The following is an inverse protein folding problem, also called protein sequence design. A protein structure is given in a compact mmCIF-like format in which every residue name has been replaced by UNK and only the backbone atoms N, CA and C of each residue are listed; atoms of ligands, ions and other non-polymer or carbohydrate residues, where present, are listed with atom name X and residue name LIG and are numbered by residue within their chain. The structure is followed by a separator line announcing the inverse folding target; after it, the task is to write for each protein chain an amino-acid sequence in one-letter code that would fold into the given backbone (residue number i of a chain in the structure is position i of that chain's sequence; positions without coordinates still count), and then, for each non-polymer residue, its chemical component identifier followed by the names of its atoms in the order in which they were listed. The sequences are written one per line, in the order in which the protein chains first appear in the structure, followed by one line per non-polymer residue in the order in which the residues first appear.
data_IF_710480550783
#
_entry.id   IF_710480550783
#
_cell.length_a   1.000
_cell.length_b   1.000
_cell.length_c   1.000
_cell.angle_alpha   90.00
_cell.angle_beta   90.00
_cell.angle_gamma   90.00
#
_symmetry.space_group_name_H-M   'P 1'
#
loop_
_entity.id
_entity.type
_entity.pdbx_description
1 polymer ?
#
# COMPACT_ATOMS: atom_id res chain seq x y z
N UNK A 1 12.42 20.96 0.54
CA UNK A 1 12.19 22.42 0.64
C UNK A 1 12.98 23.52 1.07
N UNK A 2 13.88 24.90 0.47
CA UNK A 2 14.58 25.32 0.61
C UNK A 2 14.05 26.19 2.09
N UNK A 3 14.56 26.44 2.75
CA UNK A 3 14.42 27.76 3.77
C UNK A 3 13.63 28.80 3.24
N UNK A 4 12.87 29.47 4.23
CA UNK A 4 11.75 30.64 3.07
C UNK A 4 13.00 31.87 3.27
N UNK A 5 13.91 31.99 3.58
CA UNK A 5 15.30 32.44 3.32
C UNK A 5 15.78 32.47 2.26
N UNK A 6 15.92 31.50 1.51
CA UNK A 6 16.25 31.24 0.22
C UNK A 6 14.96 31.63 -0.67
N UNK A 7 14.07 31.45 -0.59
CA UNK A 7 12.56 31.93 -1.93
C UNK A 7 12.56 33.40 -1.65
N UNK A 8 13.38 34.48 -0.49
CA UNK A 8 13.35 36.18 -0.78
C UNK A 8 14.92 36.32 -0.90
N UNK A 9 15.44 35.23 -1.15
CA UNK A 9 16.90 35.46 -1.42
C UNK A 9 17.78 35.79 0.34
N UNK A 10 16.64 36.39 0.98
CA UNK A 10 17.55 36.40 2.63
C UNK A 10 18.41 35.19 3.66
N UNK A 11 19.40 35.42 2.11
CA UNK A 11 20.53 34.07 2.94
C UNK A 11 22.00 34.62 3.39
N UNK A 12 22.86 34.10 3.85
CA UNK A 12 23.88 34.66 3.76
C UNK A 12 24.86 35.06 2.67
N UNK A 13 24.08 34.09 1.35
CA UNK A 13 25.17 34.66 0.32
C UNK A 13 24.84 35.89 -0.35
N UNK A 14 23.57 36.44 0.01
CA UNK A 14 23.05 38.01 -0.16
C UNK A 14 23.54 38.78 1.50
N UNK A 15 24.29 39.77 1.20
CA UNK A 15 24.70 40.75 2.78
C UNK A 15 23.38 42.04 2.59
N UNK A 16 23.32 41.74 3.94
CA UNK A 16 21.90 42.59 4.53
C UNK A 16 22.28 43.13 5.79
N UNK A 17 22.07 44.70 5.74
CA UNK A 17 22.22 45.40 7.29
C UNK A 17 21.13 45.89 7.52
N UNK A 18 20.85 44.92 8.65
CA UNK A 18 19.57 45.22 9.50
C UNK A 18 19.56 47.20 10.00
N UNK A 19 18.32 47.40 9.74
CA UNK A 19 18.33 49.08 9.54
C UNK A 19 17.45 49.10 11.34
N UNK A 20 17.39 49.90 11.46
CA UNK A 20 16.68 50.39 12.69
C UNK A 20 15.19 49.78 12.73
N UNK A 21 14.61 49.66 13.70
CA UNK A 21 13.39 49.25 13.90
C UNK A 21 12.39 50.23 13.44
N UNK A 22 11.21 49.97 13.05
CA UNK A 22 9.75 50.89 12.35
C UNK A 22 8.97 50.24 12.42
N UNK A 23 7.64 51.12 12.37
CA UNK A 23 6.52 51.07 12.30
C UNK A 23 6.26 50.54 10.46
N UNK A 24 6.27 49.26 10.01
CA UNK A 24 5.55 48.66 8.67
C UNK A 24 3.79 48.40 8.63
N UNK A 25 3.17 49.20 8.23
CA UNK A 25 1.62 48.65 8.38
C UNK A 25 1.11 48.66 9.67
N UNK A 26 1.32 49.50 10.26
CA UNK A 26 1.01 49.43 11.76
C UNK A 26 0.98 47.96 12.98
N UNK A 27 2.59 47.31 12.10
CA UNK A 27 3.07 46.10 12.98
C UNK A 27 4.92 46.92 13.05
N UNK A 28 5.19 46.82 14.11
CA UNK A 28 6.65 47.15 14.97
C UNK A 28 7.09 45.70 14.11
N UNK A 29 8.59 46.24 13.44
CA UNK A 29 9.31 45.11 12.50
C UNK A 29 10.92 45.51 12.72
N UNK A 30 11.61 44.27 12.62
CA UNK A 30 13.13 44.29 12.52
C UNK A 30 13.07 45.09 10.67
N UNK A 31 13.62 45.94 10.06
CA UNK A 31 13.86 46.26 9.15
C UNK A 31 15.35 45.84 8.30
N UNK A 32 15.25 45.23 7.50
CA UNK A 32 16.48 44.93 7.03
C UNK A 32 16.88 45.68 5.47
N UNK A 33 17.98 45.75 4.98
CA UNK A 33 18.28 46.25 3.82
C UNK A 33 19.23 45.42 2.64
N UNK A 34 18.99 44.86 1.54
CA UNK A 34 20.17 44.10 0.72
C UNK A 34 20.16 45.00 -0.51
N UNK A 35 21.03 44.89 -0.62
CA UNK A 35 21.25 45.27 -2.37
C UNK A 35 21.65 44.58 -3.25
N UNK A 36 21.48 43.93 -4.14
CA UNK A 36 21.55 42.52 -4.97
C UNK A 36 22.08 43.03 -6.04
N UNK A 37 22.62 42.00 -6.99
CA UNK A 37 22.84 42.08 -8.63
C UNK A 37 22.56 40.99 -8.66
N UNK A 38 21.27 40.55 -9.72
CA UNK A 38 20.64 39.29 -10.12
C UNK A 38 21.14 39.24 -11.86
N UNK A 39 22.66 38.71 -11.63
CA UNK A 39 23.02 38.76 -13.66
C UNK A 39 22.40 38.05 -14.62
N UNK A 40 21.47 36.81 -13.98
CA UNK A 40 20.84 36.10 -14.60
C UNK A 40 19.59 37.08 -15.29
N UNK A 41 19.47 37.80 -15.00
CA UNK A 41 18.21 38.91 -15.20
C UNK A 41 19.04 40.20 -15.43
N UNK A 42 19.72 40.16 -15.33
CA UNK A 42 20.30 41.69 -15.52
C UNK A 42 19.92 42.61 -14.70
N UNK A 43 19.60 42.66 -13.63
CA UNK A 43 18.71 42.93 -12.48
C UNK A 43 19.94 43.81 -11.35
N UNK A 44 19.74 45.35 -10.89
CA UNK A 44 20.30 45.81 -9.57
C UNK A 44 18.91 46.07 -8.71
N UNK A 45 19.19 45.38 -8.07
CA UNK A 45 17.88 45.76 -6.92
C UNK A 45 18.32 45.90 -5.72
N UNK A 46 17.48 46.41 -5.03
CA UNK A 46 18.10 47.13 -3.46
C UNK A 46 16.14 46.48 -2.70
N UNK A 47 16.44 45.48 -1.85
CA UNK A 47 15.25 45.09 -1.02
C UNK A 47 15.47 45.11 0.01
N UNK A 48 14.12 45.39 1.04
CA UNK A 48 13.40 46.30 1.92
C UNK A 48 12.69 44.89 2.27
N UNK A 49 13.23 44.41 3.69
CA UNK A 49 12.61 43.20 4.32
C UNK A 49 12.48 43.82 5.54
N UNK A 50 10.75 43.36 5.79
CA UNK A 50 10.13 43.84 7.41
C UNK A 50 9.84 42.38 7.90
N UNK A 51 10.35 42.26 8.91
CA UNK A 51 9.73 41.15 10.17
C UNK A 51 9.34 41.90 11.14
N UNK A 52 8.37 40.61 12.07
CA UNK A 52 8.12 41.20 13.37
C UNK A 52 8.92 40.94 14.07
N UNK A 53 9.09 42.23 14.93
CA UNK A 53 9.80 42.04 16.55
C UNK A 53 9.71 40.50 17.40
N UNK A 54 10.70 40.18 17.83
CA UNK A 54 10.66 38.99 19.11
C UNK A 54 9.58 39.55 20.23
N UNK A 55 8.54 38.52 20.35
CA UNK A 55 7.39 38.77 20.47
C UNK A 55 5.98 39.16 19.92
N UNK A 56 6.07 39.38 19.11
CA UNK A 56 4.70 39.74 18.66
C UNK A 56 3.97 38.43 18.38
N UNK A 57 2.03 38.45 18.65
CA UNK A 57 1.49 37.80 19.14
C UNK A 57 0.51 37.84 17.48
N UNK A 58 0.96 37.11 16.60
CA UNK A 58 -0.30 37.06 15.30
C UNK A 58 -1.20 36.34 15.68
N UNK A 59 -2.51 36.87 15.35
CA UNK A 59 -3.83 36.37 15.43
C UNK A 59 -3.91 35.04 15.42
N UNK A 60 -3.27 34.18 14.70
CA UNK A 60 -2.75 32.67 14.86
C UNK A 60 -1.86 32.20 15.83
N UNK A 61 -2.32 31.96 17.16
CA UNK A 61 -1.83 32.10 18.16
C UNK A 61 -1.25 31.07 18.57
N UNK A 62 -0.81 29.64 17.75
CA UNK A 62 -0.57 28.44 18.22
C UNK A 62 0.74 28.35 17.95
N UNK A 63 2.04 29.12 17.95
CA UNK A 63 3.17 29.12 18.14
C UNK A 63 4.33 30.68 18.36
N UNK A 64 3.60 31.06 18.83
CA UNK A 64 4.49 32.24 19.58
C UNK A 64 5.91 32.08 20.24
N UNK A 65 5.93 30.89 20.60
CA UNK A 65 6.93 30.62 21.23
C UNK A 65 8.40 30.26 20.45
N UNK A 66 7.88 29.30 19.21
CA UNK A 66 9.14 28.72 18.35
C UNK A 66 9.17 29.77 17.25
N UNK A 67 9.10 30.68 17.11
CA UNK A 67 9.57 31.36 16.27
C UNK A 67 9.76 32.96 16.67
N UNK A 68 11.03 33.60 16.70
CA UNK A 68 11.43 34.83 16.90
C UNK A 68 10.98 36.10 16.06
N UNK A 69 10.93 35.59 14.83
CA UNK A 69 10.56 36.70 13.97
C UNK A 69 9.95 36.27 12.83
N UNK A 70 8.79 36.75 12.40
CA UNK A 70 7.40 36.18 11.22
C UNK A 70 7.77 37.54 9.98
N UNK A 71 7.72 37.37 8.53
CA UNK A 71 7.67 38.00 8.07
C UNK A 71 6.57 38.38 7.52
N UNK A 72 6.50 39.96 7.42
CA UNK A 72 5.59 40.91 7.28
C UNK A 72 5.29 41.24 5.67
N UNK A 73 6.61 42.27 5.22
CA UNK A 73 6.85 42.06 3.66
C UNK A 73 8.06 42.17 3.34
N UNK A 74 8.21 42.55 1.90
CA UNK A 74 9.29 43.05 1.23
C UNK A 74 9.08 43.44 0.08
N UNK A 75 10.10 45.04 0.16
CA UNK A 75 9.47 46.02 -1.15
C UNK A 75 10.95 45.94 -1.56
N UNK A 76 10.89 45.32 -2.94
CA UNK A 76 11.68 45.12 -4.10
C UNK A 76 11.70 46.74 -5.22
N UNK A 77 12.64 47.29 -4.93
CA UNK A 77 12.89 48.63 -5.97
C UNK A 77 14.19 48.54 -6.89
N UNK A 78 14.53 48.97 -8.32
CA UNK A 78 15.56 48.42 -8.89
C UNK A 78 15.22 48.97 -10.53
N UNK A 79 16.25 48.36 -10.94
CA UNK A 79 16.32 48.16 -12.72
C UNK A 79 16.63 47.15 -13.19
N UNK A 80 15.88 46.52 -14.56
CA UNK A 80 15.95 45.20 -15.31
C UNK A 80 16.80 45.76 -16.67
N UNK A 81 17.62 45.62 -17.14
CA UNK A 81 17.83 45.76 -18.49
C UNK A 81 17.41 44.88 -19.48
N UNK A 82 16.34 45.43 -20.60
CA UNK A 82 15.83 44.72 -21.22
C UNK A 82 16.37 44.87 -22.74
N UNK A 83 17.01 45.85 -22.98
CA UNK A 83 18.11 45.74 -24.67
C UNK A 83 19.43 46.06 -24.23
N UNK A 84 20.54 45.08 -24.58
CA UNK A 84 21.65 45.32 -24.29
C UNK A 84 21.85 46.55 -25.36
N UNK A 85 21.61 46.57 -26.27
CA UNK A 85 22.39 47.43 -27.45
C UNK A 85 21.93 48.81 -27.36
N UNK A 86 20.46 49.19 -26.92
CA UNK A 86 20.08 50.41 -26.59
C UNK A 86 20.27 50.66 -24.89
N UNK A 87 20.93 50.05 -23.82
CA UNK A 87 20.95 50.07 -22.62
C UNK A 87 19.33 50.67 -21.93
N UNK A 88 18.20 50.45 -22.75
CA UNK A 88 17.08 50.70 -21.91
C UNK A 88 17.28 49.85 -20.73
N UNK A 89 16.66 50.50 -19.68
CA UNK A 89 16.70 50.16 -18.37
C UNK A 89 15.35 50.39 -17.90
N UNK A 90 14.61 49.15 -17.47
CA UNK A 90 12.89 49.79 -16.95
C UNK A 90 13.56 49.27 -15.36
N UNK A 91 12.27 50.42 -14.45
CA UNK A 91 12.27 50.48 -13.51
C UNK A 91 11.62 49.14 -13.10
N UNK A 92 11.61 48.62 -11.47
CA UNK A 92 10.62 47.83 -10.98
C UNK A 92 10.37 48.11 -9.63
N UNK A 93 9.24 48.07 -9.45
CA UNK A 93 9.09 49.01 -7.54
C UNK A 93 7.70 47.72 -7.50
N UNK A 94 8.06 46.75 -6.68
CA UNK A 94 7.24 45.49 -5.91
C UNK A 94 6.97 45.49 -4.85
N UNK A 95 6.01 45.20 -4.28
CA UNK A 95 5.57 44.95 -2.56
C UNK A 95 5.04 43.89 -2.29
N UNK A 96 5.49 42.73 -1.64
CA UNK A 96 5.08 41.60 -1.04
C UNK A 96 4.58 41.46 0.13
N UNK A 97 3.44 41.70 0.14
CA UNK A 97 3.00 41.66 1.58
C UNK A 97 2.46 40.06 2.02
N UNK A 98 2.95 39.63 2.92
CA UNK A 98 2.83 38.47 3.61
C UNK A 98 1.42 38.16 4.68
N UNK A 99 0.47 37.44 4.26
CA UNK A 99 -0.35 37.48 5.34
C UNK A 99 -0.45 35.51 5.89
N UNK A 100 -1.04 35.57 7.07
CA UNK A 100 -1.27 34.37 7.71
C UNK A 100 0.08 33.35 7.29
N UNK A 101 1.10 34.11 7.43
CA UNK A 101 2.23 33.40 7.27
C UNK A 101 2.22 31.77 8.77
N UNK A 102 2.33 30.75 8.12
CA UNK A 102 2.31 29.61 8.90
C UNK A 102 3.78 29.12 8.27
N UNK A 103 4.53 29.19 9.71
CA UNK A 103 6.03 28.37 9.78
C UNK A 103 6.61 27.05 9.50
N UNK A 104 5.13 26.79 9.82
CA UNK A 104 5.20 24.86 10.07
C UNK A 104 3.83 24.18 9.31
N UNK A 105 4.15 23.57 8.53
CA UNK A 105 2.40 22.81 7.85
C UNK A 105 2.43 21.61 8.55
N UNK A 106 1.57 21.76 9.19
CA UNK A 106 1.34 20.77 10.35
C UNK A 106 0.53 19.79 10.21
N UNK A 107 0.02 19.76 8.74
CA UNK A 107 -1.42 18.19 8.75
C UNK A 107 -0.56 17.56 7.46
N UNK A 108 -0.40 16.09 7.71
CA UNK A 108 -0.12 15.56 6.59
C UNK A 108 -1.22 15.80 5.35
N UNK A 109 -2.02 16.00 5.65
CA UNK A 109 -3.14 16.28 4.22
C UNK A 109 -2.59 18.30 3.67
N UNK A 110 -1.63 18.37 4.05
CA UNK A 110 -0.73 19.84 3.78
C UNK A 110 0.14 19.71 2.98
N UNK A 111 1.39 18.65 3.37
CA UNK A 111 2.70 18.40 2.83
C UNK A 111 2.45 18.11 0.76
N UNK A 112 0.84 18.11 0.59
CA UNK A 112 0.84 17.37 -1.00
C UNK A 112 2.06 18.08 -1.98
N UNK A 113 2.83 18.32 -2.34
CA UNK A 113 3.42 18.09 -3.92
C UNK A 113 2.88 19.38 -4.97
N UNK A 114 3.33 20.43 -4.57
CA UNK A 114 3.61 21.64 -5.74
C UNK A 114 4.36 20.43 -7.28
N UNK A 115 3.71 20.58 -7.84
CA UNK A 115 3.65 19.76 -9.32
C UNK A 115 4.23 21.28 -9.96
N UNK A 116 5.63 21.77 -10.41
CA UNK A 116 6.09 22.44 -10.86
C UNK A 116 5.34 22.36 -12.12
N UNK A 117 4.06 22.47 -12.70
CA UNK A 117 3.30 22.83 -14.29
C UNK A 117 4.07 23.95 -14.52
N UNK A 118 5.10 24.32 -15.38
CA UNK A 118 5.76 25.65 -16.00
C UNK A 118 4.76 25.72 -17.30
N UNK A 119 3.68 26.19 -17.10
CA UNK A 119 2.79 27.08 -17.48
C UNK A 119 2.82 28.41 -16.87
N UNK A 120 3.67 29.67 -17.76
CA UNK A 120 2.98 30.93 -17.84
C UNK A 120 1.63 31.35 -16.94
N UNK A 121 2.01 32.46 -16.50
CA UNK A 121 0.35 33.16 -16.10
C UNK A 121 -0.73 32.57 -15.17
N UNK A 122 -0.80 33.36 -14.06
CA UNK A 122 -1.94 33.13 -12.48
C UNK A 122 -1.09 32.30 -11.43
N UNK A 123 -0.50 32.74 -10.90
CA UNK A 123 -0.68 32.17 -9.18
C UNK A 123 -2.17 32.11 -8.61
N UNK A 124 -2.56 31.02 -8.93
CA UNK A 124 -3.25 30.40 -8.07
C UNK A 124 -2.98 28.73 -7.39
N UNK A 125 -2.43 29.34 -5.77
CA UNK A 125 -2.26 28.11 -5.17
C UNK A 125 -3.25 26.84 -5.38
N UNK A 126 -3.40 26.45 -5.97
CA UNK A 126 -4.57 25.51 -5.62
C UNK A 126 -4.24 24.47 -4.90
N UNK A 127 -4.57 24.17 -3.83
CA UNK A 127 -3.70 23.12 -3.07
C UNK A 127 -4.60 21.32 -3.47
N UNK A 128 -4.11 21.44 -4.55
CA UNK A 128 -4.99 20.19 -5.29
C UNK A 128 -3.91 18.92 -4.05
N UNK A 129 -4.99 18.05 -3.80
CA UNK A 129 -4.46 16.28 -3.96
C UNK A 129 -4.16 15.90 -5.14
N UNK A 130 -3.28 15.05 -5.53
CA UNK A 130 -2.50 14.72 -6.92
C UNK A 130 -3.64 13.87 -7.36
N UNK A 131 -3.71 14.68 -9.03
CA UNK A 131 -4.45 14.12 -9.76
C UNK A 131 -4.30 12.55 -9.41
N UNK A 132 -5.32 12.10 -10.23
CA UNK A 132 -5.16 10.47 -10.42
C UNK A 132 -4.83 10.40 -11.84
N UNK A 133 -3.56 9.39 -11.71
CA UNK A 133 -2.71 9.11 -12.55
C UNK A 133 -1.27 9.91 -13.36
N UNK A 134 -1.49 10.53 -11.93
CA UNK A 134 -0.43 11.23 -12.29
C UNK A 134 1.03 11.04 -11.05
N UNK A 135 2.49 11.36 -11.25
CA UNK A 135 3.30 11.00 -10.36
C UNK A 135 4.43 11.97 -10.67
N UNK A 136 4.66 12.68 -9.54
CA UNK A 136 5.79 13.77 -9.39
C UNK A 136 7.01 13.03 -8.76
N UNK A 137 8.02 13.47 -10.16
CA UNK A 137 9.15 13.01 -9.35
C UNK A 137 10.14 13.68 -8.12
N UNK A 138 10.42 12.74 -7.40
CA UNK A 138 11.41 13.78 -5.93
C UNK A 138 10.52 14.03 -4.49
N UNK A 139 9.36 13.32 -4.51
CA UNK A 139 9.07 13.33 -3.26
C UNK A 139 9.26 13.52 -2.17
N UNK A 140 9.50 14.48 -1.37
CA UNK A 140 10.55 14.43 0.09
C UNK A 140 9.25 13.64 1.02
N UNK A 141 8.49 13.30 0.91
CA UNK A 141 7.64 13.05 2.02
C UNK A 141 7.15 11.36 1.38
N UNK A 142 7.39 10.65 2.18
CA UNK A 142 7.05 9.03 2.17
C UNK A 142 6.67 8.67 3.59
N UNK A 143 5.27 8.41 2.87
CA UNK A 143 4.47 7.80 4.14
C UNK A 143 5.16 6.66 4.39
N UNK A 144 5.27 5.93 5.43
CA UNK A 144 5.66 4.60 5.27
C UNK A 144 3.78 3.79 5.01
N UNK A 145 4.24 2.66 4.02
CA UNK A 145 3.09 2.09 3.69
C UNK A 145 2.60 0.97 4.89
N UNK A 146 1.25 0.82 4.97
CA UNK A 146 1.18 -0.03 6.59
C UNK A 146 1.34 -1.59 6.36
N UNK A 147 1.58 -1.98 7.47
CA UNK A 147 2.02 -3.42 7.31
C UNK A 147 1.14 -4.86 6.39
N UNK A 148 1.10 -5.13 5.49
CA UNK A 148 0.36 -6.21 5.05
C UNK A 148 0.34 -7.80 6.02
N UNK A 149 -0.87 -8.43 6.72
CA UNK A 149 -1.07 -9.14 7.25
C UNK A 149 -0.49 -10.35 6.74
N UNK A 150 0.07 -11.80 7.06
CA UNK A 150 0.96 -12.93 6.71
C UNK A 150 0.34 -13.53 6.20
N UNK A 151 -1.18 -13.69 5.87
CA UNK A 151 -2.51 -14.29 5.53
C UNK A 151 -3.85 -13.53 5.18
N UNK A 152 -4.12 -13.41 4.26
CA UNK A 152 -5.56 -12.87 3.69
C UNK A 152 -6.32 -13.76 2.88
N UNK A 153 -7.68 -13.20 2.56
CA UNK A 153 -8.86 -13.72 1.64
C UNK A 153 -9.19 -12.17 0.97
N UNK A 154 -9.71 -12.37 -0.35
CA UNK A 154 -10.16 -11.53 -0.40
C UNK A 154 -10.68 -11.77 -2.08
N UNK A 155 -11.91 -11.24 -2.46
CA UNK A 155 -12.53 -11.42 -3.53
C UNK A 155 -11.81 -10.02 -4.51
N UNK A 156 -11.34 -10.40 -5.71
CA UNK A 156 -11.16 -9.43 -6.78
C UNK A 156 -11.73 -9.51 -7.69
N UNK A 157 -11.96 -8.50 -8.51
CA UNK A 157 -12.83 -7.82 -9.70
C UNK A 157 -11.94 -7.02 -10.66
N UNK A 158 -11.51 -7.68 -11.41
CA UNK A 158 -10.21 -6.96 -11.96
C UNK A 158 -11.10 -6.86 -13.85
N UNK A 159 -11.02 -5.27 -14.30
CA UNK A 159 -11.40 -4.35 -15.11
C UNK A 159 -10.52 -3.93 -16.26
N UNK A 160 -10.70 -4.62 -17.24
CA UNK A 160 -9.11 -3.95 -18.68
C UNK A 160 -10.60 -3.21 -19.00
N UNK A 161 -10.11 -2.06 -18.96
CA UNK A 161 -11.21 -0.91 -19.88
C UNK A 161 -10.98 -0.57 -21.02
N UNK A 162 -9.85 -1.00 -21.62
CA UNK A 162 -9.45 -1.27 -22.80
C UNK A 162 -10.44 -2.25 -23.66
N UNK A 163 -9.64 -3.08 -22.63
CA UNK A 163 -10.38 -4.59 -23.73
C UNK A 163 -12.18 -4.70 -23.28
N UNK A 164 -12.31 -4.20 -22.43
CA UNK A 164 -14.01 -4.00 -21.89
C UNK A 164 -13.92 -5.46 -21.55
N UNK A 165 -12.75 -6.24 -20.75
CA UNK A 165 -13.00 -7.18 -19.84
C UNK A 165 -13.46 -7.12 -18.25
N UNK A 166 -14.33 -7.78 -17.74
CA UNK A 166 -14.07 -7.94 -16.14
C UNK A 166 -13.51 -9.20 -15.91
N UNK A 167 -12.96 -9.31 -14.60
CA UNK A 167 -12.83 -10.68 -14.05
C UNK A 167 -13.04 -10.79 -12.67
N UNK A 168 -13.79 -11.61 -12.01
CA UNK A 168 -13.89 -11.53 -11.05
C UNK A 168 -13.07 -13.06 -10.39
N UNK A 169 -12.72 -13.36 -9.27
CA UNK A 169 -12.00 -14.79 -8.71
C UNK A 169 -11.08 -14.65 -6.83
N UNK A 170 -11.87 -15.52 -6.19
CA UNK A 170 -11.70 -15.42 -4.62
C UNK A 170 -10.25 -15.76 -4.83
N UNK A 171 -9.14 -15.36 -3.86
CA UNK A 171 -7.76 -14.91 -3.54
C UNK A 171 -8.05 -15.27 -2.33
N UNK A 172 -7.27 -16.34 -1.76
CA UNK A 172 -6.28 -16.78 -0.47
C UNK A 172 -4.75 -17.23 0.04
N UNK A 173 -4.41 -16.45 0.31
CA UNK A 173 -2.79 -15.92 0.67
C UNK A 173 -2.46 -16.51 1.72
N UNK A 174 -1.23 -17.41 1.50
CA UNK A 174 -0.94 -17.68 3.19
C UNK A 174 0.65 -17.79 3.03
N UNK A 175 1.26 -17.14 3.63
CA UNK A 175 2.80 -17.14 3.91
C UNK A 175 3.29 -18.38 4.73
N UNK A 176 2.76 -18.48 5.71
CA UNK A 176 2.63 -19.37 6.89
C UNK A 176 2.50 -20.49 6.30
N UNK A 177 1.50 -21.04 5.50
CA UNK A 177 1.64 -22.70 4.53
C UNK A 177 2.22 -22.54 3.65
N UNK A 178 2.92 -21.62 2.69
CA UNK A 178 3.34 -21.23 1.17
C UNK A 178 2.42 -21.82 0.37
N UNK A 179 1.57 -20.79 0.54
CA UNK A 179 0.60 -21.35 0.07
C UNK A 179 -0.52 -20.22 -0.68
N UNK A 180 -0.81 -20.28 -2.37
CA UNK A 180 -1.96 -19.50 -2.42
C UNK A 180 -3.31 -20.38 -3.46
N UNK A 181 -4.74 -19.87 -2.93
CA UNK A 181 -5.44 -20.36 -3.44
C UNK A 181 -6.18 -19.19 -4.69
N UNK A 182 -7.01 -19.90 -5.91
CA UNK A 182 -7.70 -19.45 -6.66
C UNK A 182 -9.17 -20.11 -6.73
N UNK A 183 -10.01 -19.02 -6.36
CA UNK A 183 -11.40 -19.59 -6.79
C UNK A 183 -12.03 -18.80 -7.92
N UNK A 184 -11.71 -19.51 -9.25
CA UNK A 184 -12.55 -18.93 -10.55
C UNK A 184 -13.99 -19.56 -10.83
N UNK A 185 -14.85 -18.66 -10.90
CA UNK A 185 -16.25 -18.67 -11.50
C UNK A 185 -16.51 -18.75 -13.08
N UNK A 186 -16.81 -19.56 -13.43
CA UNK A 186 -16.80 -19.95 -14.66
C UNK A 186 -16.48 -18.67 -16.12
N UNK A 187 -15.38 -19.71 -16.86
CA UNK A 187 -15.13 -18.77 -18.42
C UNK A 187 -13.62 -18.60 -18.21
N UNK A 188 -12.86 -19.21 -17.68
CA UNK A 188 -11.49 -19.25 -18.34
C UNK A 188 -11.24 -20.23 -18.90
N UNK A 189 -10.47 -19.99 -19.94
CA UNK A 189 -10.31 -20.91 -20.81
C UNK A 189 -8.60 -21.67 -20.54
N UNK A 190 -8.43 -22.68 -19.97
CA UNK A 190 -6.94 -22.93 -19.85
C UNK A 190 -6.15 -24.05 -20.87
N UNK A 191 -5.58 -24.14 -21.49
CA UNK A 191 -4.78 -24.76 -22.26
C UNK A 191 -5.60 -24.84 -23.57
N UNK A 192 -6.30 -24.20 -23.43
CA UNK A 192 -7.59 -24.80 -24.70
C UNK A 192 -8.77 -25.55 -24.37
N UNK A 193 -8.83 -25.80 -23.03
CA UNK A 193 -9.77 -25.95 -21.83
C UNK A 193 -11.01 -25.20 -21.87
N UNK A 194 -12.36 -25.00 -22.21
CA UNK A 194 -12.89 -24.53 -21.55
C UNK A 194 -13.72 -24.69 -20.17
N UNK A 195 -12.86 -23.98 -19.55
CA UNK A 195 -13.72 -24.20 -17.92
C UNK A 195 -14.92 -23.96 -17.97
N UNK A 196 -15.93 -24.48 -17.95
CA UNK A 196 -17.29 -24.15 -18.20
C UNK A 196 -18.00 -24.15 -16.37
N UNK A 197 -16.94 -24.94 -15.80
CA UNK A 197 -17.60 -25.46 -14.53
C UNK A 197 -16.66 -24.86 -13.53
N UNK A 198 -17.19 -24.05 -12.22
CA UNK A 198 -16.24 -23.59 -11.24
C UNK A 198 -15.08 -24.41 -10.78
N UNK A 199 -14.24 -23.80 -10.51
CA UNK A 199 -13.05 -24.28 -10.19
C UNK A 199 -11.84 -24.12 -9.09
N UNK A 200 -11.27 -24.88 -8.14
CA UNK A 200 -10.16 -24.19 -7.05
C UNK A 200 -9.03 -24.43 -7.77
N UNK A 201 -8.20 -23.86 -7.55
CA UNK A 201 -6.45 -23.70 -8.10
C UNK A 201 -5.76 -23.69 -6.45
N UNK A 202 -4.80 -24.37 -6.03
CA UNK A 202 -4.27 -24.82 -4.70
C UNK A 202 -2.76 -24.56 -5.40
N UNK A 203 -1.76 -23.76 -5.23
CA UNK A 203 -0.41 -23.64 -5.20
C UNK A 203 0.32 -23.96 -3.99
N UNK A 204 0.55 -24.98 -3.73
CA UNK A 204 1.66 -25.85 -2.63
C UNK A 204 2.78 -25.24 -3.03
N UNK A 205 3.88 -24.11 -2.35
CA UNK A 205 4.97 -24.25 -2.97
C UNK A 205 5.94 -24.67 -2.00
N UNK A 206 5.24 -25.77 -1.00
CA UNK A 206 6.26 -26.36 0.02
C UNK A 206 6.51 -27.35 -0.84
N UNK A 207 5.74 -28.26 -1.82
CA UNK A 207 5.77 -29.48 -2.45
C UNK A 207 6.00 -29.21 -3.97
N UNK A 208 5.83 -27.90 -4.67
CA UNK A 208 6.34 -27.58 -6.28
C UNK A 208 4.53 -28.24 -7.17
N UNK A 209 3.92 -28.15 -6.40
CA UNK A 209 2.65 -28.61 -7.02
C UNK A 209 1.01 -27.58 -7.00
N UNK A 210 0.51 -27.53 -8.03
CA UNK A 210 -0.76 -26.92 -8.10
C UNK A 210 -1.70 -27.97 -8.03
N UNK A 211 -2.77 -28.05 -7.28
CA UNK A 211 -4.00 -28.67 -7.08
C UNK A 211 -5.30 -27.84 -8.26
N UNK A 212 -5.52 -28.71 -8.94
CA UNK A 212 -7.01 -28.01 -9.77
C UNK A 212 -7.51 -28.93 -9.50
N UNK A 213 -8.77 -28.12 -8.81
CA UNK A 213 -10.38 -29.04 -8.26
C UNK A 213 -11.46 -28.92 -8.78
N UNK A 214 -12.07 -29.44 -9.43
CA UNK A 214 -13.67 -29.10 -10.30
C UNK A 214 -14.48 -29.19 -9.11
N UNK A 215 -15.38 -28.08 -8.70
CA UNK A 215 -15.84 -27.84 -7.27
C UNK A 215 -17.16 -28.98 -7.44
N UNK A 216 -18.04 -28.86 -8.57
CA UNK A 216 -18.75 -29.39 -9.09
C UNK A 216 -18.74 -31.05 -9.03
N UNK A 217 -17.83 -31.67 -9.66
CA UNK A 217 -17.52 -32.74 -9.80
C UNK A 217 -16.62 -33.53 -8.53
N UNK A 218 -15.73 -32.61 -7.78
CA UNK A 218 -14.78 -33.15 -6.93
C UNK A 218 -13.08 -33.75 -7.34
N UNK A 219 -13.38 -33.79 -8.98
CA UNK A 219 -12.31 -34.25 -9.88
C UNK A 219 -10.82 -33.22 -9.66
N UNK A 220 -9.87 -34.03 -8.88
CA UNK A 220 -8.63 -33.18 -9.00
C UNK A 220 -7.30 -33.84 -9.66
N UNK A 221 -6.84 -32.67 -10.38
CA UNK A 221 -5.72 -32.95 -11.67
C UNK A 221 -4.82 -32.45 -10.67
N UNK A 222 -3.31 -32.98 -10.56
CA UNK A 222 -2.20 -32.38 -10.16
C UNK A 222 -1.39 -31.78 -10.89
N UNK A 223 -0.45 -30.42 -11.34
CA UNK A 223 0.39 -30.20 -12.23
C UNK A 223 2.02 -29.50 -11.65
N UNK A 224 2.76 -29.49 -12.10
CA UNK A 224 4.29 -28.74 -11.31
C UNK A 224 3.86 -27.52 -11.36
N UNK A 225 3.92 -26.53 -10.62
CA UNK A 225 4.16 -25.23 -10.87
C UNK A 225 4.76 -24.74 -11.50
N UNK A 226 4.37 -23.16 -12.23
CA UNK A 226 4.62 -23.12 -13.90
C UNK A 226 4.13 -23.59 -14.77
N UNK A 227 3.37 -25.12 -14.61
CA UNK A 227 3.08 -25.93 -16.21
C UNK A 227 1.99 -25.39 -16.42
N UNK A 228 1.13 -24.59 -15.65
CA UNK A 228 -0.23 -24.38 -16.13
C UNK A 228 0.10 -22.77 -16.35
N UNK A 229 -1.10 -22.18 -17.46
CA UNK A 229 -1.35 -21.01 -18.09
C UNK A 229 -1.58 -19.93 -17.27
N UNK A 230 -1.91 -20.64 -15.96
CA UNK A 230 -3.21 -19.80 -14.92
C UNK A 230 -1.84 -19.44 -13.61
N UNK A 231 -0.69 -19.96 -13.92
CA UNK A 231 -0.09 -19.82 -13.13
C UNK A 231 1.13 -18.49 -13.62
N UNK A 232 -0.18 -17.18 -13.49
CA UNK A 232 1.08 -15.97 -13.98
C UNK A 232 2.07 -15.63 -13.25
N UNK A 233 3.25 -16.45 -13.42
CA UNK A 233 3.90 -16.03 -12.86
C UNK A 233 4.44 -14.55 -11.80
N UNK A 234 3.37 -13.94 -11.97
CA UNK A 234 3.84 -12.57 -11.02
C UNK A 234 3.97 -13.04 -10.07
N UNK A 235 2.91 -13.87 -9.32
CA UNK A 235 3.09 -14.42 -7.67
C UNK A 235 3.97 -15.12 -7.43
N UNK A 236 4.86 -15.86 -8.28
CA UNK A 236 6.31 -16.52 -7.54
C UNK A 236 7.77 -15.65 -8.00
N UNK A 237 8.44 -16.00 -7.14
CA UNK A 237 10.03 -16.07 -7.93
C UNK A 237 10.33 -17.33 -8.29
N UNK A 238 11.20 -17.61 -9.42
CA UNK A 238 11.75 -18.62 -9.63
C UNK A 238 13.45 -18.16 -9.13
N UNK A 239 13.55 -18.85 -8.13
CA UNK A 239 14.93 -19.28 -7.77
C UNK A 239 15.63 -20.33 -7.71
N UNK A 240 17.00 -20.17 -8.68
CA UNK A 240 17.76 -21.87 -8.71
C UNK A 240 16.59 -22.90 -9.09
N UNK A 241 15.40 -22.62 -9.83
CA UNK A 241 14.67 -24.19 -10.45
C UNK A 241 13.54 -23.91 -10.19
N UNK A 242 13.37 -23.65 -8.95
CA UNK A 242 12.17 -23.65 -8.08
C UNK A 242 11.60 -22.21 -7.66
N UNK A 243 9.99 -22.79 -7.81
CA UNK A 243 9.37 -21.51 -7.86
C UNK A 243 9.06 -20.87 -6.29
N UNK A 244 9.03 -19.95 -5.57
CA UNK A 244 8.30 -19.80 -4.24
C UNK A 244 7.55 -18.50 -4.46
N UNK A 245 6.84 -18.38 -3.02
CA UNK A 245 5.45 -17.72 -2.75
C UNK A 245 6.01 -16.23 -2.67
N UNK A 246 5.61 -15.28 -3.43
CA UNK A 246 6.24 -13.60 -3.14
C UNK A 246 5.58 -12.98 -1.83
N UNK A 247 6.22 -12.10 -0.98
CA UNK A 247 6.08 -11.61 0.66
C UNK A 247 4.92 -11.26 0.12
N UNK A 248 4.30 -11.38 1.62
CA UNK A 248 2.65 -10.71 1.39
C UNK A 248 2.66 -9.01 0.90
N UNK A 249 3.26 -8.15 0.81
CA UNK A 249 3.99 -7.30 0.41
C UNK A 249 4.12 -6.85 -1.27
N UNK A 250 4.84 -7.91 -1.56
CA UNK A 250 5.37 -7.80 -2.98
C UNK A 250 4.08 -8.85 -3.79
N UNK A 251 3.49 -9.58 -2.95
CA UNK A 251 2.04 -10.23 -3.72
C UNK A 251 0.72 -8.91 -3.78
N UNK A 252 1.00 -8.00 -3.21
CA UNK A 252 0.01 -7.30 -3.27
C UNK A 252 0.68 -6.07 -4.67
N UNK A 253 2.19 -5.89 -4.78
CA UNK A 253 2.60 -5.74 -5.80
C UNK A 253 2.88 -4.09 -4.86
N UNK A 254 3.06 -4.30 -3.69
CA UNK A 254 3.40 -3.05 -2.27
C UNK A 254 4.80 -3.32 -2.24
N UNK A 255 5.61 -2.19 -2.32
CA UNK A 255 7.45 -1.67 -2.09
C UNK A 255 7.72 -0.65 -1.68
N UNK A 256 8.46 -0.40 -1.71
CA UNK A 256 9.29 0.93 -1.30
C UNK A 256 9.07 2.01 -2.55
N UNK A 257 8.92 1.88 -3.57
CA UNK A 257 8.63 2.82 -4.75
C UNK A 257 7.37 3.58 -4.38
N UNK A 258 6.41 3.42 -3.58
CA UNK A 258 5.41 4.07 -3.68
C UNK A 258 5.51 5.55 -2.69
N UNK A 259 4.91 6.51 -3.00
CA UNK A 259 4.88 7.60 -2.51
C UNK A 259 3.19 8.08 -2.08
N UNK A 260 3.14 8.64 -0.62
CA UNK A 260 1.85 8.92 -0.39
C UNK A 260 1.16 9.98 -1.19
N UNK A 261 -0.09 9.72 -2.02
CA UNK A 261 -0.21 10.33 -3.25
C UNK A 261 -1.70 11.40 -2.59
N UNK A 262 -2.10 11.01 -1.28
CA UNK A 262 -2.96 12.06 -0.28
C UNK A 262 -4.46 10.81 -0.07
N UNK A 263 -5.93 11.60 -0.08
CA UNK A 263 -6.98 10.88 0.82
C UNK A 263 -8.00 11.12 -0.76
N UNK A 264 -8.55 9.86 -0.94
CA UNK A 264 -9.47 10.12 -2.05
C UNK A 264 -10.72 9.38 -1.97
N UNK A 265 -11.98 9.49 -2.34
CA UNK A 265 -13.10 8.15 -2.36
C UNK A 265 -12.80 7.95 -3.37
N UNK A 266 -13.00 6.40 -3.14
CA UNK A 266 -12.74 5.04 -4.08
C UNK A 266 -14.16 4.00 -3.85
N UNK A 267 -15.24 3.98 -4.69
CA UNK A 267 -16.12 3.28 -4.50
C UNK A 267 -17.47 3.53 -3.08
N UNK A 268 -17.34 5.10 -2.87
CA UNK A 268 -17.62 5.66 -1.13
C UNK A 268 -17.05 5.61 -0.57
N UNK A 269 -15.99 4.77 -0.44
CA UNK A 269 -14.98 4.45 1.01
C UNK A 269 -13.75 5.53 0.78
N UNK A 270 -13.82 6.13 1.68
CA UNK A 270 -12.36 6.79 2.09
C UNK A 270 -11.21 6.31 2.27
N UNK A 271 -10.09 6.59 1.62
CA UNK A 271 -8.95 5.47 1.02
C UNK A 271 -7.63 6.45 0.96
N UNK A 272 -6.56 6.13 2.13
CA UNK A 272 -5.35 6.21 2.05
C UNK A 272 -4.51 5.99 0.29
N UNK A 273 -4.08 6.97 -0.59
CA UNK A 273 -3.85 6.70 -2.00
C UNK A 273 -1.91 6.53 -1.79
N UNK A 274 -1.97 5.86 -2.46
CA UNK A 274 -0.58 5.70 -2.78
C UNK A 274 0.26 5.35 -3.78
N UNK A 275 1.03 5.95 -4.63
CA UNK A 275 1.21 6.48 -5.93
C UNK A 275 2.60 6.11 -6.43
N UNK A 276 2.87 5.09 -7.73
CA UNK A 276 4.27 4.48 -7.49
C UNK A 276 4.38 4.73 -9.06
N UNK A 277 5.50 4.93 -10.16
CA UNK A 277 6.21 4.82 -11.11
C UNK A 277 6.79 3.47 -11.48
N UNK A 278 6.15 2.49 -12.05
CA UNK A 278 6.55 1.25 -12.39
C UNK A 278 7.29 0.86 -13.74
N UNK A 279 8.05 0.67 -14.42
CA UNK A 279 8.67 -0.17 -15.81
C UNK A 279 8.44 -2.01 -15.38
N UNK A 280 8.54 -2.27 -14.41
CA UNK A 280 8.75 -4.04 -14.05
C UNK A 280 7.24 -4.74 -14.54
N UNK A 281 6.41 -3.84 -14.57
CA UNK A 281 5.13 -4.45 -15.21
C UNK A 281 4.98 -5.19 -16.47
N UNK A 282 5.28 -4.44 -17.46
CA UNK A 282 5.91 -4.96 -18.74
C UNK A 282 7.01 -3.90 -19.04
N UNK A 283 8.07 -4.99 -18.89
CA UNK A 283 9.29 -4.81 -19.77
C UNK A 283 9.52 -3.32 -20.82
N UNK A 284 10.34 -2.21 -20.45
CA UNK A 284 10.31 -1.35 -21.56
C UNK A 284 9.29 -0.28 -21.30
N UNK A 285 7.64 -0.86 -20.57
CA UNK A 285 6.96 0.90 -20.94
C UNK A 285 6.47 1.19 -19.39
N UNK A 286 6.57 1.98 -19.01
CA UNK A 286 6.62 3.30 -17.95
C UNK A 286 4.97 3.41 -17.35
N UNK A 287 4.39 2.29 -16.51
CA UNK A 287 2.99 2.52 -15.40
C UNK A 287 2.95 3.69 -14.49
N UNK A 288 1.95 3.97 -14.31
CA UNK A 288 1.57 5.09 -13.15
C UNK A 288 0.55 3.58 -12.58
N UNK A 289 0.81 3.52 -11.70
CA UNK A 289 0.11 2.55 -10.48
C UNK A 289 -0.38 3.38 -9.05
N UNK A 290 -1.87 2.91 -9.02
CA UNK A 290 -1.99 4.31 -7.19
C UNK A 290 -3.04 2.84 -6.69
N UNK A 291 -2.43 2.46 -5.29
CA UNK A 291 -2.71 1.51 -4.46
C UNK A 291 -3.79 2.69 -3.88
N UNK A 292 -5.14 2.01 -3.19
CA UNK A 292 -6.27 2.33 -2.75
C UNK A 292 -6.14 1.81 -1.14
N UNK A 293 -5.65 2.21 -0.02
CA UNK A 293 -5.97 1.25 1.03
C UNK A 293 -7.17 2.11 1.78
N UNK A 294 -8.21 1.27 2.40
CA UNK A 294 -9.08 2.17 3.45
C UNK A 294 -8.27 2.82 4.42
N UNK A 295 -8.38 3.85 4.87
CA UNK A 295 -8.86 4.58 6.05
C UNK A 295 -9.47 3.96 6.73
N UNK A 296 -8.62 3.30 8.01
CA UNK A 296 -9.08 2.53 8.96
C UNK A 296 -9.71 3.65 10.38
N UNK A 297 -9.69 4.84 10.46
CA UNK A 297 -10.34 5.57 11.28
C UNK A 297 -12.14 5.57 11.13
N UNK A 298 -12.55 5.20 10.04
CA UNK A 298 -14.17 5.39 10.13
C UNK A 298 -14.87 4.42 10.20
N UNK A 299 -14.79 2.70 10.46
CA UNK A 299 -15.50 1.29 10.69
C UNK A 299 -14.90 1.12 11.96
N UNK A 300 -14.62 1.85 12.88
CA UNK A 300 -14.69 1.25 14.19
C UNK A 300 -15.99 0.91 14.81
N UNK A 301 -17.35 0.49 14.28
CA UNK A 301 -18.45 -0.18 14.09
C UNK A 301 -18.69 -0.91 14.01
N UNK A 302 -18.31 -2.40 14.23
CA UNK A 302 -19.12 -3.82 14.63
C UNK A 302 -18.24 -4.65 14.87
N UNK A 303 -18.19 -5.15 16.15
CA UNK A 303 -18.34 -6.39 16.54
C UNK A 303 -16.98 -7.61 16.67
N UNK A 304 -15.77 -6.99 16.05
CA UNK A 304 -14.36 -7.56 15.90
C UNK A 304 -13.11 -7.27 16.69
N UNK A 305 -12.72 -7.35 17.68
CA UNK A 305 -11.84 -6.49 18.83
C UNK A 305 -10.26 -7.02 17.34
N UNK A 306 -10.35 -7.04 16.49
CA UNK A 306 -8.98 -6.66 15.95
C UNK A 306 -9.06 -5.47 14.36
N UNK A 307 -8.90 -4.38 14.70
CA UNK A 307 -9.31 -3.42 13.44
C UNK A 307 -7.96 -4.24 12.45
N UNK A 308 -8.06 -4.29 11.34
CA UNK A 308 -7.23 -5.15 10.28
C UNK A 308 -6.59 -3.41 10.04
N UNK A 309 -5.24 -3.94 10.47
CA UNK A 309 -4.12 -2.97 10.07
C UNK A 309 -4.18 -1.99 8.61
N UNK A 310 -4.54 -2.97 7.30
CA UNK A 310 -4.50 -2.56 5.77
C UNK A 310 -5.21 -3.63 5.25
N UNK A 311 -6.45 -2.64 4.51
CA UNK A 311 -7.85 -3.21 3.91
C UNK A 311 -7.10 -2.65 2.51
N UNK A 312 -7.03 -3.59 1.50
CA UNK A 312 -6.93 -2.97 0.09
C UNK A 312 -8.59 -2.72 0.03
N UNK A 313 -8.67 -1.88 -1.05
CA UNK A 313 -9.80 -1.61 -2.05
C UNK A 313 -9.89 -1.56 -3.13
N UNK A 314 -8.64 -0.97 -4.13
CA UNK A 314 -8.61 -1.16 -5.10
C UNK A 314 -6.81 -0.93 -6.03
N UNK A 315 -6.60 -1.30 -6.65
CA UNK A 315 -5.26 -0.92 -7.63
C UNK A 315 -5.11 -0.56 -8.53
N UNK A 316 -4.75 0.59 -9.24
CA UNK A 316 -4.86 0.50 -10.34
C UNK A 316 -3.67 1.31 -11.49
N UNK A 317 -3.46 0.85 -12.54
CA UNK A 317 -2.54 0.40 -13.15
C UNK A 317 -2.86 1.33 -14.82
N UNK A 318 -2.65 2.53 -14.71
CA UNK A 318 -1.95 3.12 -16.06
C UNK A 318 -1.30 3.27 -16.69
N UNK A 319 -1.21 3.21 -18.46
CA UNK A 319 -0.03 3.16 -18.96
C UNK A 319 -0.60 3.76 -20.16
N UNK A 320 0.30 4.62 -21.36
CA UNK A 320 0.08 4.97 -22.63
C UNK A 320 -1.58 4.30 -23.09
N UNK A 321 -1.45 3.00 -22.91
CA UNK A 321 -2.08 2.79 -23.69
C UNK A 321 -3.15 1.04 -22.99
N UNK A 322 -3.23 1.59 -21.96
CA UNK A 322 -3.34 0.43 -20.91
C UNK A 322 -4.12 0.90 -19.21
N UNK A 323 -5.23 0.34 -19.09
CA UNK A 323 -5.75 1.02 -18.29
C UNK A 323 -6.12 -0.20 -17.33
N UNK A 324 -5.84 -0.91 -16.18
CA UNK A 324 -5.95 -2.04 -15.02
C UNK A 324 -6.85 -1.53 -14.24
N UNK A 325 -8.10 -1.76 -13.41
CA UNK A 325 -8.57 -1.51 -12.08
C UNK A 325 -9.04 -2.86 -11.46
N UNK A 326 -8.07 -2.89 -10.73
CA UNK A 326 -8.57 -4.36 -9.69
C UNK A 326 -9.16 -3.61 -8.19
N UNK A 327 -10.36 -4.36 -8.19
CA UNK A 327 -11.16 -3.89 -7.11
C UNK A 327 -10.94 -4.95 -5.92
N UNK A 328 -11.08 -4.84 -4.49
CA UNK A 328 -10.78 -5.93 -3.45
C UNK A 328 -12.07 -6.03 -3.05
N UNK A 329 -12.76 -6.89 -2.26
CA UNK A 329 -13.92 -6.77 -1.59
C UNK A 329 -13.52 -8.25 -0.49
N UNK A 330 -14.64 -8.07 0.66
CA UNK A 330 -14.69 -9.31 1.29
C UNK A 330 -13.15 -9.51 1.99
N UNK A 331 -12.31 -8.25 1.73
CA UNK A 331 -10.89 -8.54 2.61
C UNK A 331 -10.91 -9.19 4.01
N UNK A 332 -10.59 -10.46 4.55
CA UNK A 332 -10.34 -11.07 5.67
C UNK A 332 -9.00 -11.42 6.03
N UNK A 333 -8.27 -10.86 7.03
CA UNK A 333 -7.24 -11.27 7.50
C UNK A 333 -6.88 -12.63 7.93
N UNK A 334 -8.05 -13.11 8.62
CA UNK A 334 -8.33 -14.11 9.35
C UNK A 334 -8.96 -15.57 8.92
N UNK A 335 -7.68 -16.18 7.89
CA UNK A 335 -7.38 -17.40 6.92
C UNK A 335 -7.69 -18.40 7.99
N UNK A 336 -8.53 -19.50 7.22
CA UNK A 336 -8.42 -20.88 7.96
C UNK A 336 -7.65 -22.05 7.37
N UNK A 337 -6.63 -22.62 8.01
CA UNK A 337 -5.88 -23.86 7.14
C UNK A 337 -6.73 -24.58 6.06
N UNK A 338 -8.39 -24.86 6.84
CA UNK A 338 -9.73 -25.38 6.21
C UNK A 338 -9.67 -25.14 4.23
N UNK A 339 -9.37 -23.50 4.14
CA UNK A 339 -9.32 -23.35 2.70
C UNK A 339 -8.54 -23.65 1.82
N UNK A 340 -7.18 -24.58 2.26
CA UNK A 340 -6.34 -25.19 1.28
C UNK A 340 -6.82 -26.84 1.49
N UNK A 341 -7.63 -27.08 1.82
CA UNK A 341 -7.73 -28.70 2.43
C UNK A 341 -7.73 -29.41 0.53
N UNK A 342 -6.55 -29.75 0.65
CA UNK A 342 -6.48 -30.86 -0.66
C UNK A 342 -7.00 -32.54 -0.61
N UNK A 343 -7.87 -32.76 0.88
CA UNK A 343 -7.71 -34.65 0.92
C UNK A 343 -8.48 -35.20 0.23
N UNK A 344 -9.29 -34.33 -0.51
CA UNK A 344 -10.64 -35.08 -2.05
C UNK A 344 -9.76 -35.45 -3.01
N UNK A 345 -8.31 -34.90 -3.23
CA UNK A 345 -7.44 -35.49 -4.13
C UNK A 345 -6.73 -36.74 -4.08
N UNK A 346 -6.92 -37.52 -2.64
CA UNK A 346 -5.86 -38.41 -2.63
C UNK A 346 -6.93 -39.49 -2.27
N UNK A 347 -7.10 -40.62 -2.54
CA UNK A 347 -8.24 -41.81 -2.44
C UNK A 347 -7.56 -42.92 -2.55
N UNK A 348 -8.07 -44.29 -1.43
CA UNK A 348 -7.62 -45.65 -1.80
C UNK A 348 -6.23 -45.50 -1.13
N UNK A 349 -5.46 -46.25 -1.48
CA UNK A 349 -4.11 -46.50 -0.96
C UNK A 349 -2.99 -44.85 -0.90
N UNK A 350 -3.51 -44.12 -1.45
CA UNK A 350 -2.30 -42.73 -1.44
C UNK A 350 -3.38 -42.21 -0.40
N UNK A 351 -3.99 -42.84 0.75
CA UNK A 351 -4.33 -41.97 1.83
C UNK A 351 -4.24 -42.88 3.11
N UNK A 352 -3.65 -42.73 3.57
CA UNK A 352 -3.23 -43.68 4.83
C UNK A 352 -3.69 -42.36 6.53
N UNK A 353 -4.96 -43.36 6.53
CA UNK A 353 -5.69 -42.77 8.05
C UNK A 353 -4.72 -43.06 9.45
N UNK A 354 -5.17 -42.45 10.38
CA UNK A 354 -4.01 -42.16 11.30
C UNK A 354 -5.15 -41.87 12.67
N UNK A 355 -5.40 -42.60 13.91
CA UNK A 355 -5.97 -42.15 14.77
C UNK A 355 -5.02 -42.25 16.31
N UNK A 356 -4.85 -40.77 17.04
CA UNK A 356 -4.36 -40.96 18.17
C UNK A 356 -5.17 -40.75 19.01
N UNK A 357 -5.40 -41.33 20.54
CA UNK A 357 -6.19 -41.20 21.60
C UNK A 357 -5.46 -40.76 22.73
N UNK A 358 -6.59 -39.66 23.07
CA UNK A 358 -6.15 -38.99 24.60
C UNK A 358 -6.68 -39.17 25.67
N UNK A 359 -6.52 -39.44 26.99
CA UNK A 359 -7.06 -39.25 27.79
C UNK A 359 -7.52 -37.71 28.02
N UNK A 360 -8.96 -37.78 28.75
CA UNK A 360 -9.13 -36.39 29.38
C UNK A 360 -8.71 -35.90 30.46
N UNK A 361 -8.21 -34.37 30.62
CA UNK A 361 -7.20 -33.88 31.19
C UNK A 361 -8.59 -34.25 32.90
N UNK A 362 -7.40 -34.41 33.83
CA UNK A 362 -8.29 -34.71 35.38
C UNK A 362 -9.21 -34.06 35.67
N UNK A 363 -10.38 -34.65 36.00
CA UNK A 363 -11.50 -33.83 36.43
C UNK A 363 -12.78 -33.37 35.44
N UNK A 364 -12.66 -33.65 34.17
CA UNK A 364 -13.72 -32.95 32.77
C UNK A 364 -13.97 -34.53 32.35
N UNK A 365 -15.24 -34.09 32.69
CA UNK A 365 -15.75 -35.27 31.81
C UNK A 365 -16.16 -35.29 30.36
N UNK A 366 -16.93 -35.75 29.50
CA UNK A 366 -17.28 -35.48 28.16
C UNK A 366 -17.91 -34.74 27.75
N UNK A 367 -18.30 -34.21 28.66
CA UNK A 367 -19.96 -33.09 27.99
C UNK A 367 -18.80 -31.93 28.13
N UNK A 368 -18.75 -31.26 29.51
CA UNK A 368 -17.64 -30.62 29.90
C UNK A 368 -16.65 -30.18 28.96
N UNK A 369 -15.54 -31.41 28.58
CA UNK A 369 -14.30 -31.19 27.68
C UNK A 369 -15.45 -30.52 26.09
N UNK A 370 -15.76 -31.17 25.98
CA UNK A 370 -16.65 -31.01 23.91
C UNK A 370 -16.94 -29.59 24.25
N UNK A 371 -17.59 -29.31 25.14
CA UNK A 371 -18.89 -27.70 25.19
C UNK A 371 -17.14 -26.98 25.30
N UNK A 372 -16.04 -27.11 26.32
CA UNK A 372 -15.22 -25.69 26.53
C UNK A 372 -14.18 -26.09 25.63
N UNK A 373 -13.76 -27.26 25.26
CA UNK A 373 -12.26 -27.61 24.69
C UNK A 373 -12.39 -27.97 23.08
N UNK A 374 -14.07 -28.79 22.60
CA UNK A 374 -13.69 -28.94 21.15
C UNK A 374 -13.30 -28.28 19.89
N UNK A 375 -13.31 -27.06 20.08
CA UNK A 375 -13.37 -25.72 18.86
C UNK A 375 -11.79 -25.51 19.30
N UNK A 376 -11.30 -25.39 20.27
CA UNK A 376 -9.83 -24.72 20.59
C UNK A 376 -8.79 -25.88 20.54
N UNK A 377 -9.68 -27.73 20.55
CA UNK A 377 -8.63 -28.31 20.08
C UNK A 377 -8.26 -28.34 18.41
N UNK A 378 -9.12 -28.28 18.00
CA UNK A 378 -9.73 -28.46 16.55
C UNK A 378 -8.62 -26.98 15.91
N UNK A 379 -8.41 -26.10 16.55
CA UNK A 379 -7.81 -24.91 16.03
C UNK A 379 -6.13 -24.65 16.18
N UNK A 380 -5.92 -25.56 17.52
CA UNK A 380 -4.74 -25.86 17.96
C UNK A 380 -3.81 -26.72 17.70
N UNK A 381 -4.76 -27.92 17.18
CA UNK A 381 -3.90 -29.30 16.64
C UNK A 381 -3.82 -29.19 15.50
N UNK A 382 -4.71 -28.47 14.42
CA UNK A 382 -4.47 -27.71 13.27
C UNK A 382 -2.69 -27.07 13.27
N UNK A 383 -2.34 -26.32 13.76
CA UNK A 383 -1.86 -25.25 13.82
C UNK A 383 -0.23 -26.29 14.56
N UNK A 384 -0.54 -27.02 15.50
CA UNK A 384 0.35 -27.70 16.73
C UNK A 384 1.21 -28.66 15.19
N UNK A 385 0.13 -29.19 14.63
CA UNK A 385 0.57 -30.49 13.52
C UNK A 385 1.06 -29.81 12.50
N UNK A 386 0.80 -28.98 11.97
CA UNK A 386 1.24 -28.57 10.39
C UNK A 386 3.07 -27.97 11.03
N UNK A 387 3.02 -27.26 12.32
CA UNK A 387 4.51 -26.66 12.56
C UNK A 387 5.22 -28.54 12.80
N UNK A 388 4.51 -29.51 13.52
CA UNK A 388 5.60 -30.26 13.57
C UNK A 388 5.44 -31.14 12.53
N UNK A 389 5.19 -31.07 11.38
CA UNK A 389 5.05 -31.82 10.10
C UNK A 389 6.50 -30.53 9.03
N UNK A 390 6.49 -29.51 9.75
CA UNK A 390 7.57 -28.47 8.73
C UNK A 390 8.69 -29.44 8.82
N UNK A 391 8.86 -29.73 10.03
CA UNK A 391 10.22 -30.63 10.37
C UNK A 391 10.54 -31.71 9.69
N UNK A 392 9.32 -32.38 8.93
CA UNK A 392 9.38 -33.46 8.02
C UNK A 392 9.78 -33.10 6.63
N UNK A 393 9.91 -31.96 6.18
CA UNK A 393 9.57 -31.40 4.71
C UNK A 393 8.37 -31.68 4.29
N UNK A 394 7.29 -31.90 4.89
CA UNK A 394 6.11 -32.70 3.95
C UNK A 394 5.51 -31.12 3.92
N UNK A 395 4.57 -31.16 2.88
CA UNK A 395 3.46 -29.85 2.83
C UNK A 395 2.89 -30.03 4.06
N UNK A 396 2.14 -28.93 4.75
CA UNK A 396 1.32 -29.09 5.28
C UNK A 396 -0.60 -29.58 4.98
N UNK A 397 -0.43 -29.54 3.50
CA UNK A 397 -1.54 -29.91 3.12
C UNK A 397 -2.02 -31.07 2.88
N UNK A 398 -0.59 -31.55 3.25
CA UNK A 398 -1.13 -33.14 2.77
C UNK A 398 -1.41 -33.96 3.76
N UNK A 399 -2.22 -33.13 4.97
CA UNK A 399 -2.72 -33.44 6.34
C UNK A 399 -4.03 -33.33 5.84
N UNK A 400 -5.45 -34.71 5.63
CA UNK A 400 -6.62 -34.48 6.04
C UNK A 400 -7.28 -33.74 7.94
N UNK A 401 -7.84 -33.19 7.44
CA UNK A 401 -8.57 -32.71 8.31
C UNK A 401 -8.85 -33.63 9.70
N UNK A 402 -8.37 -32.94 10.83
CA UNK A 402 -8.54 -34.08 11.64
C UNK A 402 -10.13 -33.71 12.27
N UNK A 403 -10.49 -34.92 12.51
CA UNK A 403 -11.99 -35.53 13.64
C UNK A 403 -11.88 -35.53 14.81
N UNK A 404 -12.69 -35.11 15.64
CA UNK A 404 -12.36 -35.13 16.93
C UNK A 404 -13.43 -36.30 17.37
N UNK A 405 -13.37 -37.39 17.97
CA UNK A 405 -14.13 -38.32 18.58
C UNK A 405 -14.09 -38.61 19.92
N UNK A 406 -15.32 -37.78 20.71
CA UNK A 406 -15.12 -38.01 22.03
C UNK A 406 -15.34 -39.62 22.51
N UNK A 407 -15.01 -40.52 23.39
CA UNK A 407 -14.79 -41.13 24.31
C UNK A 407 -14.97 -41.16 25.52
N UNK A 408 -15.08 -42.57 26.20
CA UNK A 408 -15.91 -42.47 27.48
C UNK A 408 -14.78 -42.40 28.57
N UNK A 409 -13.51 -42.09 28.22
CA UNK A 409 -12.63 -42.30 28.89
C UNK A 409 -11.25 -41.54 28.13
N UNK A 410 -11.48 -40.33 27.16
CA UNK A 410 -10.94 -39.22 26.77
C UNK A 410 -11.63 -38.93 25.33
N UNK A 411 -10.92 -38.88 24.58
CA UNK A 411 -10.92 -38.49 22.82
C UNK A 411 -10.27 -39.27 21.79
N UNK A 412 -10.40 -39.45 20.92
CA UNK A 412 -9.21 -39.91 19.60
C UNK A 412 -9.33 -39.35 18.59
N UNK A 413 -8.07 -38.70 18.06
CA UNK A 413 -8.11 -37.56 16.76
C UNK A 413 -7.95 -38.21 15.84
N UNK A 414 -8.97 -38.03 14.66
CA UNK A 414 -8.96 -39.12 13.26
C UNK A 414 -8.03 -38.17 12.26
N UNK A 415 -7.17 -38.50 11.31
CA UNK A 415 -6.81 -37.52 10.51
C UNK A 415 -5.80 -38.85 9.42
N UNK A 416 -6.06 -38.08 8.41
CA UNK A 416 -4.95 -38.96 7.61
C UNK A 416 -3.70 -38.20 6.92
N UNK A 417 -2.59 -39.10 6.48
CA UNK A 417 -1.39 -38.32 5.44
C UNK A 417 -1.82 -39.10 4.13
N UNK A 418 -1.97 -37.89 3.19
CA UNK A 418 -1.82 -38.39 1.73
C UNK A 418 -0.61 -37.62 1.14
N UNK A 419 -0.35 -39.35 0.10
CA UNK A 419 0.53 -39.42 -0.40
C UNK A 419 1.29 -38.23 -0.94
N UNK A 420 2.51 -38.03 -1.59
CA UNK A 420 3.18 -37.15 -2.70
C UNK A 420 2.51 -36.93 -3.79
N UNK A 421 2.37 -35.94 -4.56
CA UNK A 421 1.98 -35.24 -5.67
C UNK A 421 3.07 -35.51 -6.43
N UNK A 422 3.30 -36.26 -7.02
CA UNK A 422 4.89 -36.26 -8.10
C UNK A 422 4.73 -35.31 -8.92
N UNK A 423 5.85 -34.68 -9.08
CA UNK A 423 6.17 -33.74 -10.13
C UNK A 423 6.75 -34.61 -10.85
N UNK A 424 6.29 -34.71 -12.23
CA UNK A 424 7.03 -35.38 -13.05
C UNK A 424 8.58 -34.49 -13.62
#
# INVERSE_FOLDING_TARGET
MKPPNFLFHFNNDFPHEKLNQTTYRGITVNHFRSCQEWPEVKASLQIDYYFTVPGYNPAVSFFSEVFKELPVSSVVKGYIDINEVNQTKREINHEYNFFEFRPIVQRKSELFNVCILIFLIFYIIFYSKLPRGIYCEGQLYKEQIPSVPESYSYITETINIKAKIATSERVFYSNFLKTFRLDLVNGLNIDGVNVQEPIKIIHDYNSGVAYVVNKNRGNCTFYPLGSIQLDNLDEAHLSSGFYTLKKPDEFLKIDDTYVYAGERYERGLLCDVFVSKRNDIVESLEFITELYLLRTQIYADQSTDKLEKVVPISYHITGQNFTLISHAFDFDSQLNVKDFDVSQCFQGKRRINFGIQFGYPGGVDEESFTKFYGRLLEEEFDLKIFKSFKFFSASPLRIARPRFEPRRRGFTVYSAITDHADSI
#
